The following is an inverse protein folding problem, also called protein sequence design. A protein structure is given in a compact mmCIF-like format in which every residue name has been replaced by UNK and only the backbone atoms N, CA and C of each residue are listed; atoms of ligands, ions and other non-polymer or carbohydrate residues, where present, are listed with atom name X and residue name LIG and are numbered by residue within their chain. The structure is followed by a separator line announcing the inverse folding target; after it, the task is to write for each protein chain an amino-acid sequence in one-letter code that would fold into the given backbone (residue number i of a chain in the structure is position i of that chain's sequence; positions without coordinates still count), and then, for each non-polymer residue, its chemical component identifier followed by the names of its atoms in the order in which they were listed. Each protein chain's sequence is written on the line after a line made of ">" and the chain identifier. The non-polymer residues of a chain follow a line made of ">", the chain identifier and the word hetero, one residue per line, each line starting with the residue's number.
data_IF_642077907406
#
_entry.id   IF_642077907406
#
_cell.length_a   1.000
_cell.length_b   1.000
_cell.length_c   1.000
_cell.angle_alpha   90.00
_cell.angle_beta   90.00
_cell.angle_gamma   90.00
#
_symmetry.space_group_name_H-M   'P 1'
#
loop_
_entity.id
_entity.type
_entity.pdbx_description
1 polymer ?
#
# COMPACT_ATOMS: atom_id res chain seq x y z
N UNK A 1 -4.14 -17.68 5.86
CA UNK A 1 -5.39 -17.13 5.80
C UNK A 1 -4.71 -15.90 5.86
N UNK A 2 -5.65 -14.57 5.59
CA UNK A 2 -6.68 -14.61 5.27
C UNK A 2 -7.15 -13.14 5.04
N UNK A 3 -8.47 -12.66 4.41
CA UNK A 3 -8.91 -11.16 3.82
C UNK A 3 -7.90 -9.81 3.48
N UNK A 4 -7.63 -10.23 1.99
CA UNK A 4 -7.57 -9.12 0.85
C UNK A 4 -8.28 -9.03 -0.20
N UNK A 5 -8.34 -7.88 -0.53
CA UNK A 5 -9.53 -7.25 -0.61
C UNK A 5 -9.35 -5.80 -1.53
N UNK A 6 -10.78 -5.84 -2.63
CA UNK A 6 -10.30 -4.21 -3.21
C UNK A 6 -11.66 -3.79 -3.75
N UNK A 7 -12.07 -2.52 -4.98
CA UNK A 7 -12.54 -1.81 -5.80
C UNK A 7 -12.01 -0.34 -6.44
N UNK A 8 -11.59 -0.70 -7.80
CA UNK A 8 -10.89 0.54 -8.25
C UNK A 8 -11.33 1.53 -9.47
N UNK A 9 -10.32 2.65 -9.77
CA UNK A 9 -10.81 4.34 -10.45
C UNK A 9 -8.94 5.23 -11.07
N UNK A 10 -9.67 6.61 -11.14
CA UNK A 10 -8.81 7.83 -11.94
C UNK A 10 -9.19 9.03 -11.06
N UNK A 11 -8.60 10.59 -11.39
CA UNK A 11 -7.94 11.24 -11.83
C UNK A 11 -7.39 12.33 -11.89
N UNK A 12 -5.64 11.99 -12.44
CA UNK A 12 -4.75 13.17 -12.72
C UNK A 12 -4.30 14.40 -12.06
N UNK A 13 -3.29 15.08 -12.16
CA UNK A 13 -2.32 15.28 -11.16
C UNK A 13 -1.36 17.14 -12.24
N UNK A 14 -0.96 17.96 -11.26
CA UNK A 14 -0.40 19.14 -12.15
C UNK A 14 0.48 19.39 -10.66
N UNK A 15 1.86 19.82 -10.90
CA UNK A 15 2.84 20.50 -10.30
C UNK A 15 3.44 21.69 -9.47
N UNK A 16 3.38 21.61 -7.81
CA UNK A 16 3.93 22.73 -7.45
C UNK A 16 3.49 23.04 -5.69
N UNK A 17 4.63 23.64 -4.92
CA UNK A 17 4.90 23.34 -3.71
C UNK A 17 3.37 23.55 -2.75
N UNK A 18 2.60 22.95 -2.84
CA UNK A 18 1.38 22.87 -2.06
C UNK A 18 1.28 21.66 -1.25
N UNK A 19 0.04 21.34 -0.43
CA UNK A 19 -0.35 20.51 0.15
C UNK A 19 -1.38 19.43 -0.91
N UNK A 20 -1.13 18.84 -1.42
CA UNK A 20 -1.91 17.81 -2.42
C UNK A 20 -2.99 17.29 -2.18
N UNK A 21 -3.86 17.94 -1.79
CA UNK A 21 -5.45 18.03 -1.49
C UNK A 21 -6.58 17.97 -2.75
N UNK A 22 -7.00 16.74 -2.73
CA UNK A 22 -8.37 16.67 -3.67
C UNK A 22 -9.57 15.80 -2.87
N UNK A 23 -10.62 15.87 -3.98
CA UNK A 23 -12.02 15.71 -3.26
C UNK A 23 -12.70 15.06 -4.42
N UNK A 24 -13.75 13.95 -4.35
CA UNK A 24 -14.30 13.49 -5.27
C UNK A 24 -15.82 14.38 -5.46
N UNK A 25 -16.28 14.31 -6.80
CA UNK A 25 -17.39 15.35 -7.10
C UNK A 25 -19.00 14.39 -6.37
N UNK A 26 -20.02 14.91 -5.88
CA UNK A 26 -21.12 14.30 -5.34
C UNK A 26 -21.52 13.70 -5.68
N UNK A 27 -21.80 13.31 -7.28
CA UNK A 27 -22.79 12.40 -7.81
C UNK A 27 -22.93 10.91 -7.89
N UNK A 28 -23.01 10.44 -7.12
CA UNK A 28 -22.95 8.98 -6.43
C UNK A 28 -22.75 9.43 -4.77
N UNK A 29 -23.11 8.00 -3.71
CA UNK A 29 -23.20 7.82 -2.29
C UNK A 29 -21.94 8.85 -2.19
N UNK A 30 -20.54 7.85 -2.84
CA UNK A 30 -19.68 7.57 -2.24
C UNK A 30 -19.11 8.84 -2.07
N UNK A 31 -18.08 9.73 -0.76
CA UNK A 31 -17.72 10.91 -1.35
C UNK A 31 -16.27 10.62 -0.47
N UNK A 32 -15.41 11.03 -1.39
CA UNK A 32 -13.91 10.60 -0.72
C UNK A 32 -12.84 12.30 -0.81
N UNK A 33 -12.37 12.72 -0.05
CA UNK A 33 -10.90 13.74 0.24
C UNK A 33 -9.82 12.72 0.56
N UNK A 34 -8.67 13.73 0.00
CA UNK A 34 -7.12 13.12 0.59
C UNK A 34 -6.23 14.80 0.65
N UNK A 35 -5.29 14.08 1.76
CA UNK A 35 -4.48 15.80 1.55
C UNK A 35 -2.93 14.97 1.78
N UNK A 36 -1.52 15.45 0.95
CA UNK A 36 -0.50 14.51 1.19
C UNK A 36 0.23 16.02 1.39
N UNK A 37 1.55 15.94 2.83
CA UNK A 37 1.94 17.04 2.98
C UNK A 37 3.14 16.96 3.14
N UNK A 38 4.27 16.64 2.75
CA UNK A 38 5.77 17.28 2.64
C UNK A 38 6.59 17.40 4.20
N UNK A 39 7.04 16.59 5.50
CA UNK A 39 7.06 16.87 6.74
C UNK A 39 8.06 16.94 6.30
N UNK A 40 9.15 17.65 7.80
CA UNK A 40 10.28 18.55 8.27
C UNK A 40 11.45 17.70 7.56
N UNK A 41 11.63 16.43 7.16
CA UNK A 41 12.63 15.37 6.58
C UNK A 41 13.31 15.88 5.33
N UNK A 42 14.76 15.82 5.59
CA UNK A 42 15.74 16.08 4.24
C UNK A 42 15.45 15.24 3.70
N UNK A 43 14.93 14.38 2.97
CA UNK A 43 14.51 13.84 1.85
C UNK A 43 13.59 14.65 0.68
N UNK A 44 13.15 13.38 -0.22
CA UNK A 44 12.22 14.16 -1.10
C UNK A 44 10.90 13.59 -0.04
N UNK A 45 9.81 13.71 -0.84
CA UNK A 45 8.30 13.43 -0.85
C UNK A 45 8.25 11.99 -1.36
N UNK A 46 8.31 10.90 -0.29
CA UNK A 46 8.75 9.71 -1.09
C UNK A 46 7.04 8.65 -0.71
N UNK A 47 6.01 9.25 -0.03
CA UNK A 47 4.41 8.27 0.43
C UNK A 47 3.54 9.71 -0.90
N UNK A 48 2.94 8.05 -1.94
CA UNK A 48 2.53 8.46 -3.07
C UNK A 48 1.06 8.03 -2.19
N UNK A 49 -0.36 8.17 -3.01
CA UNK A 49 -1.54 8.12 -3.07
C UNK A 49 -2.16 6.96 -4.01
N UNK A 50 -3.74 7.49 -3.77
CA UNK A 50 -4.64 6.68 -5.12
C UNK A 50 -5.71 7.53 -4.01
N UNK A 51 -6.87 8.51 -4.85
CA UNK A 51 -8.42 8.60 -4.28
C UNK A 51 -9.39 8.61 -5.39
N UNK A 52 -9.94 7.70 -5.97
CA UNK A 52 -11.03 8.22 -7.24
C UNK A 52 -12.01 7.15 -7.23
N UNK A 53 -13.16 7.03 -8.09
CA UNK A 53 -14.24 6.56 -8.35
C UNK A 53 -14.67 6.22 -10.14
N UNK A 54 -15.04 4.38 -9.91
CA UNK A 54 -14.97 4.24 -11.43
C UNK A 54 -16.14 3.21 -11.78
N UNK A 55 -17.11 3.22 -12.98
CA UNK A 55 -17.73 1.92 -13.52
C UNK A 55 -16.61 1.00 -14.10
N UNK A 56 -16.71 -0.19 -13.14
CA UNK A 56 -16.37 -1.63 -13.86
C UNK A 56 -17.48 -2.55 -14.24
N UNK A 57 -18.08 -3.53 -15.70
CA UNK A 57 -18.99 -3.89 -15.82
C UNK A 57 -20.42 -3.67 -14.86
N UNK A 58 -20.54 -2.49 -14.82
CA UNK A 58 -21.59 -1.83 -14.37
C UNK A 58 -21.35 -1.74 -13.01
N UNK A 59 -20.81 -1.64 -12.69
CA UNK A 59 -20.59 -1.44 -10.55
C UNK A 59 -19.88 0.12 -10.47
N UNK A 60 -19.84 0.72 -9.79
CA UNK A 60 -19.36 1.54 -9.27
C UNK A 60 -18.73 1.16 -8.17
N UNK A 61 -17.09 1.49 -8.27
CA UNK A 61 -15.94 1.00 -7.33
C UNK A 61 -15.49 2.50 -6.84
N UNK A 62 -14.41 2.29 -6.17
CA UNK A 62 -13.83 3.66 -5.29
C UNK A 62 -12.65 3.31 -4.70
N UNK A 63 -11.22 3.45 -5.03
CA UNK A 63 -10.32 3.24 -5.01
C UNK A 63 -9.58 4.10 -4.35
N UNK A 64 -8.87 3.78 -3.10
CA UNK A 64 -8.07 4.22 -2.27
C UNK A 64 -6.60 3.62 -1.86
N UNK A 65 -6.04 4.20 -1.81
CA UNK A 65 -4.36 3.85 -1.51
C UNK A 65 -3.53 5.20 -0.55
N UNK A 66 -2.82 4.39 0.28
CA UNK A 66 -1.60 5.52 0.83
C UNK A 66 -0.49 3.94 0.41
N UNK A 67 0.54 4.46 -0.38
CA UNK A 67 2.12 4.44 -0.17
C UNK A 67 3.19 4.56 0.43
N UNK A 68 3.49 4.53 1.30
CA UNK A 68 4.91 4.92 1.79
C UNK A 68 5.96 4.54 1.46
N UNK A 69 7.09 5.62 0.89
CA UNK A 69 7.88 4.68 0.02
C UNK A 69 9.40 4.98 0.95
N UNK A 70 10.84 4.56 1.15
CA UNK A 70 11.49 5.02 1.58
C UNK A 70 13.11 4.74 1.05
N UNK A 71 14.02 5.16 1.04
CA UNK A 71 15.11 5.41 0.35
C UNK A 71 15.19 5.59 -0.95
N UNK A 72 14.18 6.12 -1.59
CA UNK A 72 13.31 6.37 -3.25
C UNK A 72 11.93 6.06 -2.90
N UNK A 73 11.49 7.06 -4.31
CA UNK A 73 10.17 7.19 -4.45
C UNK A 73 9.43 5.92 -5.84
N UNK A 74 10.52 5.60 -5.95
CA UNK A 74 10.43 4.79 -7.47
C UNK A 74 9.19 3.88 -7.64
N UNK A 75 9.15 2.87 -5.89
CA UNK A 75 8.59 1.98 -5.78
C UNK A 75 7.42 2.56 -5.30
N UNK A 76 7.21 3.58 -4.54
CA UNK A 76 5.82 4.22 -3.96
C UNK A 76 4.96 4.96 -5.80
N UNK A 77 5.73 5.41 -6.29
CA UNK A 77 5.50 6.33 -7.86
C UNK A 77 4.83 4.93 -9.19
N UNK A 78 5.64 3.62 -8.75
CA UNK A 78 5.24 2.38 -9.52
C UNK A 78 3.86 1.89 -9.10
N UNK A 79 4.07 1.57 -7.88
CA UNK A 79 2.18 0.91 -7.08
C UNK A 79 1.39 1.61 -7.52
N UNK A 80 1.55 3.22 -7.30
CA UNK A 80 0.32 4.10 -8.08
C UNK A 80 -0.58 4.09 -9.44
N UNK A 81 0.73 3.60 -10.37
CA UNK A 81 0.43 3.76 -11.76
C UNK A 81 -0.05 2.02 -12.09
N UNK A 82 0.79 1.03 -11.47
CA UNK A 82 0.20 -0.22 -12.25
C UNK A 82 -0.33 -1.38 -10.89
N UNK A 83 -0.13 -1.28 -9.42
CA UNK A 83 -0.70 -1.98 -8.52
C UNK A 83 -2.45 -2.69 -8.99
N UNK A 84 -2.93 -1.10 -9.42
CA UNK A 84 -4.48 -1.41 -9.80
C UNK A 84 -5.11 -1.71 -11.10
N UNK A 85 -4.25 -1.29 -12.28
CA UNK A 85 -4.37 -1.74 -13.36
C UNK A 85 -4.04 -3.51 -13.68
N UNK A 86 -3.17 -3.60 -12.57
CA UNK A 86 -2.98 -5.50 -11.69
C UNK A 86 -4.13 -6.05 -11.23
N UNK A 87 -4.42 -5.35 -10.41
CA UNK A 87 -5.97 -5.86 -9.85
C UNK A 87 -6.94 -5.95 -10.60
N UNK A 88 -7.40 -5.54 -11.82
CA UNK A 88 -7.78 -5.07 -12.67
C UNK A 88 -7.92 -6.25 -13.68
N UNK A 89 -6.87 -6.80 -14.36
CA UNK A 89 -6.41 -6.75 -15.32
C UNK A 89 -6.46 -7.83 -15.79
N UNK A 90 -7.47 -8.89 -15.41
CA UNK A 90 -7.82 -10.59 -16.26
C UNK A 90 -9.69 -10.25 -15.83
N UNK A 91 -10.02 -9.36 -15.23
CA UNK A 91 -11.26 -8.97 -15.55
C UNK A 91 -12.62 -10.03 -14.17
N UNK A 92 -11.79 -10.53 -13.60
CA UNK A 92 -11.94 -11.62 -12.48
C UNK A 92 -12.30 -11.24 -11.14
N UNK A 93 -11.87 -9.78 -11.45
CA UNK A 93 -11.57 -8.75 -9.70
C UNK A 93 -13.02 -8.92 -9.60
N UNK A 94 -14.12 -9.08 -9.66
CA UNK A 94 -15.53 -8.90 -9.31
C UNK A 94 -16.36 -10.46 -8.93
N UNK A 95 -15.24 -11.18 -9.45
CA UNK A 95 -15.63 -13.15 -8.78
C UNK A 95 -14.96 -13.16 -7.94
N UNK A 96 -13.38 -13.04 -8.27
CA UNK A 96 -12.85 -13.32 -7.02
C UNK A 96 -11.80 -12.19 -6.60
N UNK A 97 -12.28 -11.49 -5.81
CA UNK A 97 -11.43 -10.39 -5.43
C UNK A 97 -9.94 -11.33 -4.60
N UNK A 98 -10.44 -11.03 -3.59
CA UNK A 98 -8.62 -12.16 -2.71
C UNK A 98 -7.64 -13.26 -3.41
N UNK A 99 -8.66 -13.54 -4.36
CA UNK A 99 -7.18 -13.94 -5.40
C UNK A 99 -6.83 -13.13 -6.52
N UNK A 100 -7.89 -12.08 -7.00
CA UNK A 100 -7.12 -11.20 -7.86
C UNK A 100 -5.98 -10.49 -7.62
N UNK A 101 -6.63 -9.91 -6.05
CA UNK A 101 -5.53 -8.75 -5.34
C UNK A 101 -4.42 -9.63 -4.87
N UNK A 102 -4.78 -11.04 -4.49
CA UNK A 102 -3.33 -11.07 -3.90
C UNK A 102 -1.86 -11.79 -4.81
N UNK A 103 -2.89 -12.42 -6.70
CA UNK A 103 -2.29 -12.33 -7.38
C UNK A 103 -1.21 -11.17 -7.88
N UNK A 104 -2.07 -9.55 -8.03
CA UNK A 104 -1.60 -8.89 -8.35
C UNK A 104 -0.82 -8.22 -7.28
N UNK A 105 -0.46 -8.08 -6.58
CA UNK A 105 0.13 -7.40 -5.17
C UNK A 105 1.53 -8.57 -5.48
N UNK A 106 1.82 -9.77 -5.72
CA UNK A 106 2.75 -10.21 -5.77
C UNK A 106 3.22 -10.51 -7.56
N UNK A 107 2.53 -10.82 -8.41
CA UNK A 107 2.79 -9.92 -9.77
C UNK A 107 3.33 -8.87 -9.57
N UNK A 108 3.21 -7.74 -8.83
CA UNK A 108 3.49 -6.37 -9.29
C UNK A 108 4.75 -6.67 -8.45
N UNK A 109 5.17 -6.79 -7.47
CA UNK A 109 6.26 -6.94 -7.04
C UNK A 109 7.17 -8.16 -7.47
N UNK A 110 7.03 -8.84 -8.00
CA UNK A 110 8.49 -9.50 -8.44
C UNK A 110 8.59 -8.43 -9.68
N UNK A 111 7.79 -7.95 -10.58
CA UNK A 111 8.16 -7.18 -11.67
C UNK A 111 8.91 -5.91 -11.00
N UNK A 112 9.04 -5.89 -9.83
CA UNK A 112 9.71 -4.60 -9.29
C UNK A 112 11.09 -5.25 -8.75
N UNK A 113 10.61 -6.57 -8.33
CA UNK A 113 12.14 -7.09 -8.25
C UNK A 113 13.19 -7.74 -9.22
N UNK A 114 12.64 -8.26 -10.57
CA UNK A 114 13.05 -8.46 -11.47
C UNK A 114 13.56 -7.25 -12.36
N UNK A 115 13.67 -6.28 -12.52
CA UNK A 115 13.76 -4.99 -13.59
C UNK A 115 15.39 -4.81 -12.29
N UNK A 116 16.44 -6.02 -12.40
CA UNK A 116 17.74 -5.41 -11.85
C UNK A 116 18.64 -4.73 -12.89
N UNK A 117 18.10 -3.84 -13.90
CA UNK A 117 18.64 -3.04 -14.98
C UNK A 117 19.35 -1.78 -14.16
N UNK A 118 18.86 -1.74 -13.19
CA UNK A 118 19.14 0.03 -12.74
C UNK A 118 19.25 0.62 -11.40
N UNK A 119 19.92 0.96 -10.73
CA UNK A 119 19.90 1.47 -8.86
C UNK A 119 18.69 2.17 -8.63
N UNK A 120 17.76 2.33 -9.64
CA UNK A 120 16.14 2.85 -9.43
C UNK A 120 15.36 2.05 -9.04
N UNK A 121 15.69 0.90 -8.59
CA UNK A 121 14.96 -0.06 -7.41
C UNK A 121 15.53 -0.37 -5.97
N UNK A 122 16.61 0.48 -5.67
CA UNK A 122 17.01 0.72 -4.46
C UNK A 122 16.39 0.45 -2.48
N UNK A 123 15.09 1.40 -3.23
CA UNK A 123 14.21 1.45 -1.79
C UNK A 123 13.38 0.14 -2.01
N UNK A 124 11.86 0.43 -1.47
CA UNK A 124 10.58 -0.03 -0.65
C UNK A 124 9.65 1.00 -0.38
N UNK A 125 8.09 0.12 -0.46
CA UNK A 125 7.23 1.11 -0.36
C UNK A 125 6.41 -0.12 0.10
N UNK A 126 5.75 0.30 1.12
CA UNK A 126 4.34 0.42 2.09
C UNK A 126 2.87 0.09 0.95
N UNK A 127 2.06 -0.54 1.41
CA UNK A 127 0.95 -0.17 0.43
C UNK A 127 -0.12 -0.46 1.25
N UNK A 128 -1.34 0.45 1.71
CA UNK A 128 -2.41 -0.20 2.14
C UNK A 128 -3.11 0.36 0.84
N UNK A 129 -4.45 -0.42 0.93
CA UNK A 129 -5.07 -0.19 -0.30
C UNK A 129 -6.51 -0.45 0.09
N UNK A 130 -7.47 0.59 0.70
CA UNK A 130 -9.09 0.86 0.79
C UNK A 130 -9.75 0.77 -0.33
N UNK A 131 -10.80 -0.04 -0.52
CA UNK A 131 -11.19 0.09 -1.92
C UNK A 131 -13.22 -0.75 -2.09
N UNK A 132 -13.44 -0.06 -2.76
CA UNK A 132 -15.41 -0.10 -1.88
C UNK A 132 -15.85 0.05 -3.05
N UNK A 133 -16.92 -1.16 -3.25
CA UNK A 133 -18.06 -1.81 -4.05
C UNK A 133 -19.05 -1.16 -3.84
N UNK A 134 -19.87 -0.48 -4.80
CA UNK A 134 -21.11 0.10 -4.99
C UNK A 134 -21.07 0.63 -3.32
N UNK A 135 -21.02 1.31 -2.85
CA UNK A 135 -20.79 1.71 -1.64
C UNK A 135 -21.03 0.60 -0.47
N UNK A 136 -21.40 -0.35 -0.68
CA UNK A 136 -21.56 -1.55 -0.01
C UNK A 136 -20.88 -2.51 1.13
N UNK A 137 -19.67 -3.19 0.20
CA UNK A 137 -18.80 -3.98 0.24
C UNK A 137 -17.10 -3.25 0.12
N UNK A 138 -16.99 -2.69 1.54
CA UNK A 138 -15.61 -2.01 1.33
C UNK A 138 -14.83 -3.16 1.95
N UNK A 139 -13.75 -3.48 1.08
CA UNK A 139 -12.34 -4.29 1.11
C UNK A 139 -11.33 -3.84 1.69
N UNK A 140 -10.47 -4.13 2.88
CA UNK A 140 -8.79 -3.57 2.92
C UNK A 140 -7.34 -4.57 2.49
N UNK A 141 -6.60 -4.09 1.86
CA UNK A 141 -5.33 -4.92 1.36
C UNK A 141 -4.15 -4.17 2.33
N UNK A 142 -3.43 -4.66 2.91
CA UNK A 142 -2.24 -4.24 3.40
C UNK A 142 -0.63 -4.80 3.65
N UNK A 143 0.12 -4.48 3.37
CA UNK A 143 1.51 -4.42 2.81
C UNK A 143 2.67 -3.26 3.60
N UNK A 144 2.58 -3.50 5.00
CA UNK A 144 3.43 -2.64 5.35
C UNK A 144 2.54 -1.98 7.38
N UNK A 145 3.61 -1.14 7.74
CA UNK A 145 2.98 -0.17 9.15
C UNK A 145 1.98 0.74 8.42
N UNK A 146 1.52 1.36 7.35
CA UNK A 146 0.29 1.86 6.63
C UNK A 146 -0.85 1.25 7.03
N UNK A 147 -1.15 2.07 7.55
CA UNK A 147 -3.17 1.39 8.56
C UNK A 147 -3.93 1.64 7.49
N UNK A 148 -4.90 1.07 7.58
CA UNK A 148 -6.32 1.09 7.73
C UNK A 148 -7.35 1.31 8.92
N UNK A 149 -8.35 2.49 8.63
CA UNK A 149 -9.14 2.69 9.53
C UNK A 149 -10.51 2.71 9.47
N UNK A 150 -11.34 2.21 9.80
CA UNK A 150 -12.99 2.95 9.54
C UNK A 150 -13.56 2.91 10.97
N UNK A 151 -14.54 4.51 10.36
CA UNK A 151 -15.49 5.06 11.44
C UNK A 151 -16.83 4.63 11.65
N UNK A 152 -17.28 4.06 12.23
CA UNK A 152 -18.61 3.62 12.34
C UNK A 152 -19.79 4.80 13.80
N UNK A 153 -20.55 5.13 13.75
CA UNK A 153 -21.22 6.41 14.31
C UNK A 153 -20.46 6.56 15.67
N UNK A 154 -19.44 7.20 14.91
CA UNK A 154 -18.08 7.95 16.35
C UNK A 154 -17.10 6.99 16.58
N UNK A 155 -17.08 5.57 16.49
CA UNK A 155 -15.93 4.47 16.84
C UNK A 155 -15.01 4.75 16.04
N UNK A 156 -14.08 4.78 15.87
CA UNK A 156 -13.23 4.37 14.87
C UNK A 156 -12.68 2.73 15.67
N UNK A 157 -11.95 1.67 14.40
CA UNK A 157 -11.51 1.00 14.57
C UNK A 157 -10.60 0.59 13.24
N UNK A 158 -9.87 0.04 13.87
CA UNK A 158 -8.34 -0.16 12.77
C UNK A 158 -8.92 -1.69 12.18
N UNK A 159 -8.84 -1.62 10.26
CA UNK A 159 -9.05 -3.24 10.14
C UNK A 159 -8.36 -3.41 8.77
N UNK A 160 -6.93 -2.60 8.69
CA UNK A 160 -5.65 -3.50 8.46
C UNK A 160 -4.37 -4.17 10.01
N UNK A 161 -4.11 -5.20 9.33
CA UNK A 161 -3.53 -5.47 10.60
C UNK A 161 -1.39 -5.13 9.72
N UNK A 162 -0.81 -4.72 10.77
CA UNK A 162 0.81 -3.74 10.51
C UNK A 162 1.60 -4.54 10.60
N UNK A 163 2.41 -4.20 9.10
CA UNK A 163 3.48 -5.63 9.48
C UNK A 163 4.76 -5.00 10.33
N UNK A 164 4.65 -5.07 11.38
CA UNK A 164 5.66 -4.44 12.25
C UNK A 164 6.53 -5.63 12.68
N UNK A 165 8.38 -5.51 13.05
CA UNK A 165 9.11 -6.10 13.12
C UNK A 165 9.11 -7.12 14.65
N UNK A 166 8.37 -6.10 15.43
CA UNK A 166 8.16 -6.26 17.30
C UNK A 166 7.33 -7.34 17.23
N UNK A 167 6.12 -7.52 16.39
CA UNK A 167 4.60 -8.82 16.21
C UNK A 167 5.22 -9.94 16.15
N UNK A 168 5.23 -10.72 17.30
CA UNK A 168 5.30 -12.08 17.23
C UNK A 168 5.47 -13.14 15.89
N UNK A 169 4.46 -12.68 15.65
CA UNK A 169 4.18 -13.73 14.08
C UNK A 169 4.62 -13.20 13.05
N UNK A 170 5.49 -11.89 12.91
CA UNK A 170 6.53 -11.13 11.70
C UNK A 170 8.02 -11.35 12.45
N UNK A 171 8.03 -11.85 13.49
CA UNK A 171 9.54 -11.94 14.20
C UNK A 171 9.72 -13.29 14.02
N UNK A 172 8.85 -14.06 14.22
CA UNK A 172 8.96 -15.65 14.21
C UNK A 172 9.27 -15.89 12.94
N UNK A 173 8.63 -15.18 11.56
CA UNK A 173 8.83 -15.35 10.31
C UNK A 173 10.23 -15.04 9.94
N UNK A 174 10.71 -13.50 10.09
CA UNK A 174 12.18 -13.12 10.17
C UNK A 174 13.16 -13.93 10.45
N UNK A 175 13.01 -14.59 11.71
CA UNK A 175 13.88 -15.18 12.51
C UNK A 175 13.88 -16.72 11.54
N UNK A 176 12.84 -17.64 11.23
CA UNK A 176 12.62 -18.74 10.35
C UNK A 176 12.99 -19.16 9.52
N UNK A 177 13.45 -17.41 8.88
CA UNK A 177 14.40 -17.34 7.17
C UNK A 177 15.80 -17.65 7.30
N UNK A 178 16.73 -17.42 8.74
CA UNK A 178 17.55 -16.49 9.06
C UNK A 178 17.56 -15.00 9.37
N UNK A 179 17.03 -14.17 9.51
CA UNK A 179 17.01 -12.83 10.26
C UNK A 179 16.83 -12.48 11.46
N UNK A 180 17.51 -11.44 11.56
CA UNK A 180 16.81 -11.24 13.23
C UNK A 180 16.40 -9.75 13.18
N UNK A 181 15.78 -9.50 14.78
CA UNK A 181 14.89 -8.72 14.93
C UNK A 181 15.94 -7.58 16.53
N UNK A 182 16.62 -6.95 16.22
CA UNK A 182 16.74 -5.98 16.98
C UNK A 182 15.72 -4.79 17.33
N UNK A 183 15.59 -4.77 18.63
CA UNK A 183 15.09 -3.51 19.53
C UNK A 183 15.99 -2.81 20.32
N UNK A 184 16.35 -1.93 20.07
CA UNK A 184 17.75 -0.80 21.01
C UNK A 184 16.65 -0.16 21.51
N UNK A 185 17.28 0.05 22.98
CA UNK A 185 16.22 1.48 23.89
C UNK A 185 16.36 2.52 23.59
N UNK A 186 15.26 2.90 22.53
CA UNK A 186 14.94 4.29 22.64
C UNK A 186 15.28 4.66 20.62
N UNK A 187 14.49 2.91 20.16
CA UNK A 187 14.68 3.18 18.51
C UNK A 187 13.46 1.91 18.20
N UNK A 188 12.80 1.97 17.15
CA UNK A 188 11.73 1.05 16.75
C UNK A 188 12.46 -0.43 16.44
N UNK A 189 11.70 -1.79 16.79
CA UNK A 189 12.35 -2.78 15.97
C UNK A 189 12.55 -2.42 14.77
N UNK A 190 14.36 -3.13 14.28
CA UNK A 190 14.38 -3.44 13.12
C UNK A 190 14.55 -4.82 12.66
N UNK A 191 14.36 -5.19 11.17
CA UNK A 191 14.75 -6.64 10.29
C UNK A 191 16.01 -6.39 10.14
N UNK A 192 16.86 -7.10 10.60
CA UNK A 192 18.57 -7.07 10.64
C UNK A 192 19.12 -5.43 10.85
N UNK A 193 18.44 -5.10 11.53
CA UNK A 193 19.08 -3.84 11.94
C UNK A 193 18.46 -2.31 11.06
N UNK A 194 18.57 -2.34 10.23
CA UNK A 194 17.89 -1.69 8.97
C UNK A 194 16.57 -1.42 8.99
N UNK A 195 15.76 -2.04 8.42
CA UNK A 195 14.21 -1.17 8.25
C UNK A 195 13.37 -1.97 9.35
N UNK A 196 12.49 -0.94 9.32
CA UNK A 196 11.92 -0.84 10.59
C UNK A 196 10.45 -1.52 10.50
N UNK A 197 9.96 -1.87 9.18
CA UNK A 197 8.88 -2.68 8.59
C UNK A 197 9.20 -4.43 8.12
N UNK A 198 8.19 -5.11 8.18
CA UNK A 198 8.74 -5.95 8.10
C UNK A 198 8.05 -6.98 7.15
N UNK A 199 7.72 -6.12 6.02
CA UNK A 199 6.58 -6.61 4.21
C UNK A 199 6.60 -5.55 4.09
N UNK A 200 7.38 -5.26 3.04
CA UNK A 200 7.28 -4.19 1.74
C UNK A 200 7.10 -4.53 0.42
N UNK A 201 7.15 -3.75 -0.58
CA UNK A 201 7.25 -4.12 -1.68
C UNK A 201 8.87 -3.44 -2.37
N UNK A 202 8.89 -4.15 -3.10
CA UNK A 202 10.81 -3.86 -3.56
C UNK A 202 11.82 -4.63 -2.18
N UNK A 203 12.77 -3.64 -1.88
CA UNK A 203 13.98 -3.93 -1.17
C UNK A 203 14.95 -4.72 -1.16
N UNK A 204 14.88 -5.14 -2.34
CA UNK A 204 15.80 -6.54 -3.18
C UNK A 204 17.28 -6.51 -2.27
N UNK A 205 17.57 -5.75 -1.64
CA UNK A 205 18.60 -6.08 -0.52
C UNK A 205 18.88 -7.73 0.10
N UNK A 206 20.27 -8.45 -0.43
CA UNK A 206 19.95 -9.56 0.17
C UNK A 206 19.72 -9.78 2.06
N UNK A 207 20.11 -8.62 2.76
CA UNK A 207 19.34 -8.76 3.93
C UNK A 207 17.60 -8.65 4.17
N UNK A 208 17.08 -8.42 3.14
CA UNK A 208 15.52 -8.92 3.28
C UNK A 208 15.09 -10.23 1.76
N UNK A 209 16.15 -10.77 1.33
CA UNK A 209 15.94 -12.07 0.96
C UNK A 209 15.60 -13.41 1.84
N UNK A 210 14.75 -12.77 2.73
CA UNK A 210 14.08 -13.51 3.65
C UNK A 210 12.32 -14.26 3.71
#
# INVERSE_FOLDING_TARGET
>A
MTGICCSLSDTQVVLGQKSHSGKGKPDGEIKFGYSLMKGKAKHAMEDYHVAKLINVKGNELGLFAIFDGHKGDQVAAYLQKHLFSNILKDGEFLVDPRRTIAKAYKNTDQTILSDTSSDLWSGGSTAVTAILINGKVLWIANVGDSRAIVSRRGKARQISVDHNPDNDTEKSMIESKGGFVTNRRGDVARVNGILAVSRTFGDNCHSCGL
#
